data_IF_052467103716
#
_entry.id   IF_052467103716
#
_cell.length_a   1.000
_cell.length_b   1.000
_cell.length_c   1.000
_cell.angle_alpha   90.00
_cell.angle_beta   90.00
_cell.angle_gamma   90.00
#
_symmetry.space_group_name_H-M   'P 1'
#
loop_
_entity.id
_entity.type
_entity.pdbx_description
1 polymer ?
#
# COMPACT_ATOMS: atom_id res chain seq x y z
N UNK A 1 11.26 2.89 -24.28
CA UNK A 1 10.15 1.82 -23.58
C UNK A 1 9.67 3.05 -22.78
N UNK A 2 8.71 2.58 -22.30
CA UNK A 2 7.97 4.10 -21.49
C UNK A 2 8.26 4.46 -20.48
N UNK A 3 7.97 5.63 -20.09
CA UNK A 3 8.15 6.04 -19.20
C UNK A 3 7.49 5.59 -17.89
N UNK A 4 6.43 4.70 -18.01
CA UNK A 4 6.11 4.20 -16.49
C UNK A 4 6.56 3.08 -17.03
N UNK A 5 6.94 2.30 -17.55
CA UNK A 5 7.69 1.30 -17.13
C UNK A 5 9.17 1.02 -17.07
N UNK A 6 9.62 2.53 -17.38
CA UNK A 6 10.90 3.18 -16.28
C UNK A 6 10.60 2.96 -14.74
N UNK A 7 9.69 4.02 -14.53
CA UNK A 7 9.16 4.56 -13.07
C UNK A 7 8.96 2.76 -12.09
N UNK A 8 8.19 2.00 -13.29
CA UNK A 8 7.97 0.27 -12.30
C UNK A 8 9.57 0.35 -12.03
N UNK A 9 10.42 0.05 -13.09
CA UNK A 9 12.03 -0.69 -12.91
C UNK A 9 12.63 0.36 -12.34
N UNK A 10 12.70 1.34 -11.60
CA UNK A 10 13.92 2.06 -11.37
C UNK A 10 14.07 1.97 -9.87
N UNK A 11 15.78 1.84 -9.35
CA UNK A 11 15.83 1.10 -8.57
C UNK A 11 15.65 1.43 -6.90
N UNK A 12 14.51 0.88 -6.62
CA UNK A 12 14.61 0.26 -5.21
C UNK A 12 15.30 -1.05 -5.62
N UNK A 13 15.80 -1.77 -4.58
CA UNK A 13 16.40 -3.20 -4.48
C UNK A 13 15.55 -4.15 -5.05
N UNK A 14 13.99 -3.69 -5.00
CA UNK A 14 12.94 -4.34 -5.50
C UNK A 14 12.20 -3.26 -6.16
N UNK A 15 11.39 -3.68 -7.33
CA UNK A 15 10.97 -2.65 -8.70
C UNK A 15 9.79 -2.12 -7.62
N UNK A 16 9.36 -0.99 -7.61
CA UNK A 16 8.02 -0.13 -7.44
C UNK A 16 6.71 -1.30 -8.20
N UNK A 17 6.73 -1.46 -8.77
CA UNK A 17 5.82 -2.64 -9.24
C UNK A 17 5.49 -3.84 -8.28
N UNK A 18 6.55 -4.46 -8.32
CA UNK A 18 6.79 -5.67 -6.80
C UNK A 18 6.45 -4.89 -6.13
N UNK A 19 6.21 -4.00 -5.18
CA UNK A 19 5.89 -3.46 -3.63
C UNK A 19 4.42 -3.33 -3.71
N UNK A 20 3.82 -2.52 -4.73
CA UNK A 20 2.41 -2.40 -4.57
C UNK A 20 2.11 -3.58 -4.85
N UNK A 21 2.63 -4.69 -5.78
CA UNK A 21 1.93 -5.82 -5.89
C UNK A 21 1.42 -6.61 -4.48
N UNK A 22 2.94 -6.29 -3.61
CA UNK A 22 3.02 -6.81 -2.34
C UNK A 22 2.11 -5.92 -1.60
N UNK A 23 2.03 -4.98 -1.63
CA UNK A 23 1.18 -4.09 -0.34
C UNK A 23 -0.37 -4.60 -0.92
N UNK A 24 -0.53 -4.80 -2.46
CA UNK A 24 -1.85 -5.16 -2.90
C UNK A 24 -2.07 -6.56 -2.41
N UNK A 25 -1.26 -7.32 -2.27
CA UNK A 25 -1.68 -8.74 -1.73
C UNK A 25 -1.47 -9.04 -0.62
N UNK A 26 -0.74 -8.32 0.56
CA UNK A 26 -1.15 -8.44 1.74
C UNK A 26 -2.56 -7.58 2.37
N UNK A 27 -2.52 -6.71 1.90
CA UNK A 27 -4.05 -5.87 2.17
C UNK A 27 -5.02 -6.69 1.96
N UNK A 28 -5.24 -7.41 0.99
CA UNK A 28 -6.63 -8.34 0.29
C UNK A 28 -6.21 -9.97 1.33
N UNK A 29 -5.02 -9.94 2.07
CA UNK A 29 -5.48 -11.32 2.65
C UNK A 29 -5.63 -11.03 3.68
N UNK A 30 -4.96 -9.89 4.25
CA UNK A 30 -5.68 -9.73 5.61
C UNK A 30 -6.74 -9.15 6.01
N UNK A 31 -7.59 -8.82 4.90
CA UNK A 31 -8.86 -8.25 5.08
C UNK A 31 -9.94 -9.59 4.62
N UNK A 32 -9.44 -10.53 3.99
CA UNK A 32 -9.91 -11.93 4.42
C UNK A 32 -10.00 -12.67 5.68
N UNK A 33 -8.78 -12.67 5.97
CA UNK A 33 -8.02 -13.60 7.38
C UNK A 33 -8.58 -12.80 8.65
N UNK A 34 -9.00 -11.47 8.35
CA UNK A 34 -10.08 -10.35 9.78
C UNK A 34 -11.53 -11.06 9.61
N UNK A 35 -11.95 -11.62 8.50
CA UNK A 35 -13.62 -11.69 7.56
C UNK A 35 -13.47 -13.11 8.79
N UNK A 36 -12.50 -14.04 8.17
CA UNK A 36 -12.88 -15.35 8.81
C UNK A 36 -12.12 -15.67 10.34
N UNK A 37 -11.61 -15.07 10.79
CA UNK A 37 -10.64 -15.20 12.04
C UNK A 37 -10.14 -14.16 12.47
N UNK A 38 -11.09 -13.09 13.01
CA UNK A 38 -10.59 -11.69 13.45
C UNK A 38 -9.58 -12.04 14.92
N UNK A 39 -9.88 -12.89 15.39
CA UNK A 39 -9.32 -13.30 16.46
C UNK A 39 -7.97 -13.85 16.76
N UNK A 40 -7.73 -14.53 15.77
CA UNK A 40 -6.41 -15.39 15.15
C UNK A 40 -5.26 -14.77 15.48
N UNK A 41 -4.07 -15.31 16.37
CA UNK A 41 -2.89 -14.78 16.01
C UNK A 41 -2.56 -14.33 14.88
N UNK A 42 -2.70 -15.23 13.75
CA UNK A 42 -2.41 -14.51 12.20
C UNK A 42 -3.23 -12.93 11.83
N UNK A 43 -4.03 -12.64 12.59
CA UNK A 43 -5.03 -11.31 12.80
C UNK A 43 -4.25 -10.44 13.13
N UNK A 44 -4.02 -10.82 14.51
CA UNK A 44 -3.47 -9.77 15.03
C UNK A 44 -1.77 -9.26 14.56
N UNK A 45 -1.00 -10.43 14.53
CA UNK A 45 0.14 -10.57 13.53
C UNK A 45 0.32 -9.46 11.78
N UNK A 46 -0.53 -9.71 11.48
CA UNK A 46 -1.39 -8.35 9.82
C UNK A 46 -1.30 -6.85 10.50
N UNK A 47 -1.84 -7.35 11.55
CA UNK A 47 -2.31 -5.81 12.37
C UNK A 47 -0.98 -5.12 12.45
N UNK A 48 -0.06 -5.56 13.55
CA UNK A 48 0.59 -4.89 14.35
C UNK A 48 2.07 -5.04 13.63
N UNK A 49 2.46 -6.19 13.14
CA UNK A 49 3.75 -6.35 12.76
C UNK A 49 4.20 -6.20 11.14
N UNK A 50 2.63 -6.64 9.97
CA UNK A 50 2.74 -6.65 8.78
C UNK A 50 2.41 -5.42 7.93
N UNK A 51 1.53 -5.08 8.27
CA UNK A 51 0.40 -3.81 7.30
C UNK A 51 1.56 -2.25 8.52
N UNK A 52 2.19 -2.47 9.06
CA UNK A 52 2.42 -0.94 9.55
C UNK A 52 3.85 -0.66 8.75
N UNK A 53 4.96 -1.66 8.41
CA UNK A 53 6.20 -1.46 7.99
C UNK A 53 5.81 -1.44 6.11
N UNK A 54 4.78 -2.07 5.70
CA UNK A 54 4.63 -1.86 4.33
C UNK A 54 3.80 -0.70 4.09
N UNK A 55 3.26 0.28 5.03
CA UNK A 55 2.96 1.45 5.01
C UNK A 55 4.25 2.45 4.71
N UNK A 56 5.21 2.10 5.92
CA UNK A 56 6.24 3.19 5.37
C UNK A 56 7.44 3.18 4.20
N UNK A 57 7.09 1.38 3.55
CA UNK A 57 7.27 1.06 2.17
C UNK A 57 7.02 1.87 1.27
N UNK A 58 5.70 2.01 1.05
CA UNK A 58 4.84 2.77 0.22
C UNK A 58 4.73 3.82 0.41
N UNK A 59 4.87 4.94 1.32
CA UNK A 59 4.94 6.18 1.57
C UNK A 59 6.04 7.06 0.23
N UNK A 60 7.28 6.46 0.57
CA UNK A 60 8.35 7.60 -0.42
C UNK A 60 7.75 7.35 -2.01
N UNK A 61 7.36 6.19 -2.61
CA UNK A 61 6.83 5.92 -4.14
C UNK A 61 5.53 6.50 -4.41
N UNK A 62 4.41 6.92 -3.10
CA UNK A 62 3.51 7.57 -3.18
C UNK A 62 3.95 9.09 -3.54
N UNK A 63 5.12 9.92 -2.84
CA UNK A 63 5.37 11.22 -3.19
C UNK A 63 5.83 11.16 -4.57
N UNK A 64 6.83 10.32 -4.80
CA UNK A 64 7.74 10.29 -6.08
C UNK A 64 6.25 10.10 -7.30
N UNK A 65 5.56 9.59 -6.86
CA UNK A 65 4.48 9.47 -7.74
C UNK A 65 3.55 11.41 -8.04
N UNK A 66 3.32 11.96 -6.91
CA UNK A 66 2.55 12.72 -6.82
C UNK A 66 3.60 13.79 -7.31
N UNK A 67 4.69 14.16 -7.32
CA UNK A 67 5.67 14.80 -8.30
C UNK A 67 5.59 14.76 -9.64
N UNK A 68 5.97 13.15 -10.00
CA UNK A 68 5.47 13.01 -11.13
C UNK A 68 4.69 13.68 -12.12
N UNK A 69 3.51 13.58 -11.41
CA UNK A 69 2.02 13.82 -12.06
C UNK A 69 1.70 15.14 -12.01
N UNK A 70 2.40 15.80 -10.44
CA UNK A 70 2.20 17.62 -10.73
C UNK A 70 3.04 18.10 -11.99
N UNK A 71 4.14 17.18 -12.61
CA UNK A 71 4.77 17.58 -13.56
C UNK A 71 3.86 17.93 -15.29
N UNK A 72 2.46 17.23 -15.04
CA UNK A 72 1.70 17.24 -16.10
C UNK A 72 1.98 16.33 -17.17
N UNK A 73 2.65 14.90 -16.82
CA UNK A 73 2.97 13.93 -17.44
C UNK A 73 2.07 12.73 -17.69
N UNK A 74 0.75 12.73 -18.74
CA UNK A 74 0.00 11.91 -19.03
C UNK A 74 0.47 10.08 -18.41
N UNK A 75 1.71 9.18 -18.44
CA UNK A 75 2.07 8.20 -17.99
C UNK A 75 2.24 8.30 -16.61
N UNK A 76 2.27 9.57 -15.80
CA UNK A 76 2.71 9.67 -14.20
C UNK A 76 1.35 9.44 -13.62
N UNK A 77 0.54 9.89 -14.25
CA UNK A 77 -1.00 9.92 -13.62
C UNK A 77 -1.24 8.49 -13.71
N UNK A 78 -1.47 7.98 -14.56
CA UNK A 78 -1.16 6.23 -15.21
C UNK A 78 -0.40 5.26 -13.22
N UNK A 79 0.27 5.89 -13.19
CA UNK A 79 1.17 5.31 -11.79
C UNK A 79 0.87 5.54 -10.90
N UNK A 80 0.51 7.09 -10.92
CA UNK A 80 -0.01 7.72 -9.47
C UNK A 80 -1.82 6.91 -9.16
N UNK A 81 -2.18 6.84 -10.37
CA UNK A 81 -4.13 6.12 -10.25
C UNK A 81 -3.62 4.87 -9.20
N UNK A 82 -2.29 3.51 -9.93
CA UNK A 82 -1.72 2.49 -9.31
C UNK A 82 -1.52 2.32 -7.89
N UNK A 83 -0.64 3.22 -7.43
CA UNK A 83 -0.02 3.82 -6.03
C UNK A 83 -1.30 3.95 -5.15
N UNK A 84 -1.72 5.23 -5.87
CA UNK A 84 -3.49 5.25 -4.89
C UNK A 84 -3.97 4.29 -4.41
N UNK A 85 -4.48 3.40 -5.85
CA UNK A 85 -5.28 1.92 -5.64
C UNK A 85 -4.35 1.48 -4.35
N UNK A 86 -3.29 0.69 -4.33
CA UNK A 86 -2.36 0.04 -3.76
C UNK A 86 -2.76 0.86 -1.93
N UNK A 87 -2.64 1.99 -1.76
CA UNK A 87 -2.39 2.47 -0.58
C UNK A 87 -4.09 2.23 -0.38
N UNK A 88 -5.20 2.76 -0.63
CA UNK A 88 -6.68 2.45 -0.43
C UNK A 88 -7.15 0.98 -0.06
N UNK A 89 -6.08 0.27 -0.56
CA UNK A 89 -6.33 -1.39 -0.11
C UNK A 89 -5.46 -1.45 1.56
N UNK A 90 -4.40 -0.79 1.39
CA UNK A 90 -3.94 -0.75 2.78
C UNK A 90 -4.44 -0.06 3.76
N UNK A 91 -4.99 1.01 3.35
CA UNK A 91 -6.06 1.86 4.63
C UNK A 91 -6.85 1.47 5.07
N UNK A 92 -7.36 0.60 3.77
CA UNK A 92 -8.86 -0.30 4.55
C UNK A 92 -9.02 -1.44 5.12
N UNK A 93 -7.56 -2.02 4.54
CA UNK A 93 -6.83 -3.47 5.92
C UNK A 93 -6.51 -2.77 7.59
N UNK A 94 -6.05 -1.36 7.63
CA UNK A 94 -5.74 -0.95 8.55
C UNK A 94 -7.15 -0.08 8.85
N UNK A 95 -7.68 0.37 8.67
CA UNK A 95 -9.08 0.61 9.12
C UNK A 95 -9.64 -0.44 9.71
N UNK A 96 -9.62 -1.70 8.76
CA UNK A 96 -10.93 -2.48 9.94
C UNK A 96 -9.86 -3.50 10.88
N UNK A 97 -8.42 -3.64 11.24
CA UNK A 97 -7.88 -3.87 11.84
C UNK A 97 -8.31 -2.65 13.30
N UNK A 98 -8.40 -1.54 13.21
CA UNK A 98 -9.19 -0.42 14.46
C UNK A 98 -10.30 -0.81 14.73
N UNK A 99 -11.41 -1.15 13.77
CA UNK A 99 -12.39 -1.35 14.15
C UNK A 99 -12.58 -2.80 14.83
N UNK A 100 -11.83 -3.69 14.84
CA UNK A 100 -11.87 -4.45 15.19
C UNK A 100 -10.89 -4.90 16.62
N UNK A 101 -9.85 -3.82 17.01
CA UNK A 101 -9.32 -3.56 18.11
C UNK A 101 -8.27 -4.60 17.67
N UNK A 102 -7.59 -4.46 16.78
CA UNK A 102 -6.47 -5.31 16.45
C UNK A 102 -5.09 -4.64 16.29
N UNK A 103 -5.55 -2.92 16.01
CA UNK A 103 -4.20 -2.53 16.01
C UNK A 103 -4.82 -0.77 16.50
N UNK A 104 -3.94 -0.32 17.02
CA UNK A 104 -4.25 1.33 17.41
C UNK A 104 -4.35 2.40 16.42
N UNK A 105 -5.23 3.14 16.42
CA UNK A 105 -5.56 4.26 15.90
C UNK A 105 -4.35 4.92 14.97
N UNK A 106 -4.56 4.91 13.46
CA UNK A 106 -2.96 5.54 12.66
C UNK A 106 -4.06 6.71 11.73
N UNK A 107 -3.48 7.99 11.29
CA UNK A 107 -3.65 8.35 10.24
C UNK A 107 -3.62 7.63 8.94
N UNK A 108 -4.70 7.86 7.86
CA UNK A 108 -4.23 7.77 6.44
C UNK A 108 -3.37 7.49 5.91
N UNK A 109 -2.64 6.62 5.07
CA UNK A 109 -1.01 6.50 4.49
C UNK A 109 -1.27 7.95 3.58
N UNK A 110 -2.09 8.22 2.99
CA UNK A 110 -2.13 9.51 1.94
C UNK A 110 -3.26 10.43 2.27
N UNK A 111 -2.77 11.62 2.90
CA UNK A 111 -3.87 12.66 3.02
C UNK A 111 -4.26 13.57 2.02
#
# INVERSE_FOLDING_TARGET
>A
MSKSKELITKQHPISAGDILGMTAGLAAAAMHIYTIDPTSKLSKMLATEAIPPIRQIILPIAEEARQLAAADDAEADGFLEVVTAAILLLDKANKKAIELGLSDAVPPTIQ
#
